data_IF_607284506223
#
_entry.id   IF_607284506223
#
_cell.length_a   1.000
_cell.length_b   1.000
_cell.length_c   1.000
_cell.angle_alpha   90.00
_cell.angle_beta   90.00
_cell.angle_gamma   90.00
#
_symmetry.space_group_name_H-M   'P 1'
#
loop_
_entity.id
_entity.type
_entity.pdbx_description
1 polymer ?
#
# COMPACT_ATOMS: atom_id res chain seq x y z
N UNK A 1 31.79 -78.21 36.73
CA UNK A 1 32.65 -78.15 35.48
C UNK A 1 32.97 -76.74 35.77
N UNK A 2 34.53 -76.46 35.94
CA UNK A 2 35.35 -75.21 36.21
C UNK A 2 35.13 -74.66 35.18
N UNK A 3 34.53 -73.08 35.53
CA UNK A 3 34.44 -72.08 34.39
C UNK A 3 35.44 -71.56 33.72
N UNK A 4 36.04 -71.52 32.60
CA UNK A 4 37.41 -71.21 32.60
C UNK A 4 37.73 -70.42 32.28
N UNK A 5 37.54 -69.25 32.98
CA UNK A 5 37.40 -67.32 33.03
C UNK A 5 38.57 -66.95 32.04
N UNK A 6 39.69 -67.85 31.88
CA UNK A 6 40.94 -67.85 31.57
C UNK A 6 40.73 -67.39 29.85
N UNK A 7 39.66 -68.60 29.36
CA UNK A 7 39.71 -68.44 27.93
C UNK A 7 38.61 -67.60 27.64
N UNK A 8 37.65 -67.09 28.33
CA UNK A 8 36.58 -66.06 28.00
C UNK A 8 36.94 -64.53 28.45
N UNK A 9 37.97 -64.18 29.66
CA UNK A 9 38.40 -62.91 29.72
C UNK A 9 38.87 -61.86 28.20
N UNK A 10 39.57 -62.73 27.66
CA UNK A 10 40.56 -61.92 26.12
C UNK A 10 38.94 -61.39 25.31
N UNK A 11 37.99 -62.07 25.12
CA UNK A 11 36.98 -61.75 24.60
C UNK A 11 35.72 -60.67 25.00
N UNK A 12 35.84 -60.95 26.49
CA UNK A 12 35.19 -60.12 27.25
C UNK A 12 36.03 -58.29 27.34
N UNK A 13 37.08 -58.47 27.26
CA UNK A 13 37.77 -57.44 26.98
C UNK A 13 37.75 -56.71 25.98
N UNK A 14 37.63 -57.32 24.86
CA UNK A 14 37.37 -56.72 23.14
C UNK A 14 36.31 -56.56 23.53
N UNK A 15 35.21 -57.01 23.71
CA UNK A 15 33.47 -56.90 23.57
C UNK A 15 33.71 -55.32 24.68
N UNK A 16 34.37 -55.43 25.77
CA UNK A 16 34.19 -53.85 26.52
C UNK A 16 35.19 -52.74 25.52
N UNK A 17 36.08 -52.55 24.96
CA UNK A 17 36.71 -52.07 24.06
C UNK A 17 35.88 -51.76 22.85
N UNK A 18 35.72 -52.36 22.20
CA UNK A 18 34.62 -52.11 20.73
C UNK A 18 33.64 -51.56 21.41
N UNK A 19 32.48 -51.86 22.82
CA UNK A 19 31.69 -51.28 22.91
C UNK A 19 32.16 -49.70 23.63
N UNK A 20 33.08 -49.35 24.15
CA UNK A 20 33.74 -48.43 24.49
C UNK A 20 34.28 -47.12 22.89
N UNK A 21 34.79 -47.50 22.34
CA UNK A 21 35.07 -47.16 21.18
C UNK A 21 33.53 -46.59 20.49
N UNK A 22 32.53 -47.97 20.36
CA UNK A 22 31.31 -47.28 19.53
C UNK A 22 30.38 -46.40 20.51
N UNK A 23 30.78 -46.53 21.93
CA UNK A 23 29.86 -44.93 22.81
C UNK A 23 30.61 -44.13 22.25
N UNK A 24 32.30 -44.37 22.50
CA UNK A 24 32.89 -42.95 22.19
C UNK A 24 32.69 -42.37 20.58
N UNK A 25 32.28 -43.17 20.08
CA UNK A 25 32.00 -42.63 18.50
C UNK A 25 30.19 -42.03 18.52
N UNK A 26 30.03 -42.78 19.17
CA UNK A 26 28.67 -42.21 19.48
C UNK A 26 28.28 -40.48 19.99
N UNK A 27 29.62 -40.88 21.34
CA UNK A 27 29.55 -39.29 21.54
C UNK A 27 30.43 -38.00 20.75
N UNK A 28 31.25 -38.57 20.23
CA UNK A 28 31.61 -37.88 18.82
C UNK A 28 31.20 -37.27 17.76
N UNK A 29 29.94 -38.25 17.58
CA UNK A 29 29.38 -37.97 16.83
C UNK A 29 27.82 -37.25 17.48
N UNK A 30 27.61 -36.92 18.60
CA UNK A 30 26.61 -36.30 18.99
C UNK A 30 27.34 -35.07 19.59
N UNK A 31 28.05 -34.19 18.60
CA UNK A 31 28.26 -32.68 19.40
C UNK A 31 27.11 -32.08 19.62
N UNK A 32 27.74 -31.11 20.55
CA UNK A 32 26.51 -29.79 21.07
C UNK A 32 26.38 -29.48 20.09
N UNK A 33 24.85 -29.23 20.05
CA UNK A 33 24.33 -28.11 19.19
C UNK A 33 25.21 -26.43 19.60
N UNK A 34 25.36 -25.85 18.60
CA UNK A 34 25.42 -24.40 18.60
C UNK A 34 24.77 -23.44 17.66
N UNK A 35 24.28 -22.63 17.82
CA UNK A 35 24.22 -21.09 17.31
C UNK A 35 24.55 -20.16 17.47
N UNK A 36 25.15 -19.46 16.97
CA UNK A 36 25.39 -18.27 16.81
C UNK A 36 25.18 -17.07 15.60
N UNK A 37 24.38 -16.21 16.06
CA UNK A 37 24.26 -15.03 15.17
C UNK A 37 25.69 -13.94 14.82
N UNK A 38 26.14 -13.62 13.80
CA UNK A 38 27.10 -13.17 13.49
C UNK A 38 26.80 -11.54 12.61
N UNK A 39 25.92 -11.42 12.30
CA UNK A 39 25.23 -9.73 12.07
C UNK A 39 24.02 -10.08 11.41
N UNK A 40 23.28 -9.27 12.11
CA UNK A 40 23.58 -7.65 12.88
C UNK A 40 23.85 -8.25 14.47
N UNK A 41 25.47 -7.48 14.92
CA UNK A 41 25.42 -8.03 16.00
C UNK A 41 25.31 -6.52 17.12
N UNK A 42 25.39 -5.58 16.06
CA UNK A 42 25.08 -4.62 17.17
C UNK A 42 25.65 -3.00 16.73
N UNK A 43 24.95 -2.31 16.89
CA UNK A 43 25.26 -0.50 16.59
C UNK A 43 25.08 -0.76 14.76
N UNK A 44 24.84 -1.76 14.26
CA UNK A 44 24.65 -1.14 12.46
C UNK A 44 23.64 -0.12 12.24
N UNK A 45 23.13 0.23 11.32
CA UNK A 45 22.55 1.05 11.19
C UNK A 45 22.47 0.94 9.36
N UNK A 46 20.73 0.02 9.82
CA UNK A 46 20.14 -0.35 8.39
C UNK A 46 18.78 0.60 8.31
N UNK A 47 18.68 0.25 7.24
CA UNK A 47 17.33 1.33 6.27
C UNK A 47 16.32 0.63 6.04
N UNK A 48 15.13 1.10 6.15
CA UNK A 48 14.08 0.49 5.83
C UNK A 48 13.85 0.73 4.16
N UNK A 49 13.32 -0.46 3.66
CA UNK A 49 13.10 -1.01 2.05
C UNK A 49 14.45 -1.01 1.83
N UNK A 50 15.57 -1.67 2.33
CA UNK A 50 16.82 -2.05 1.54
C UNK A 50 16.82 -3.51 2.25
N UNK A 51 17.56 -4.59 1.56
CA UNK A 51 17.84 -5.51 1.50
C UNK A 51 19.47 -5.98 2.50
N UNK A 52 19.55 -6.72 3.57
CA UNK A 52 20.22 -6.53 4.37
C UNK A 52 20.64 -8.18 4.59
N UNK A 53 21.94 -8.75 5.00
CA UNK A 53 22.17 -9.91 4.72
C UNK A 53 22.30 -10.50 7.05
N UNK A 54 21.74 -10.56 7.10
CA UNK A 54 21.55 -11.83 8.47
C UNK A 54 22.56 -13.45 8.33
N UNK A 55 23.46 -13.28 9.00
CA UNK A 55 24.16 -14.29 9.50
C UNK A 55 24.63 -14.97 10.47
N UNK A 56 24.86 -16.16 10.20
CA UNK A 56 24.73 -16.64 11.93
C UNK A 56 26.24 -18.19 11.42
N UNK A 57 26.24 -18.74 12.36
CA UNK A 57 26.92 -20.17 12.44
C UNK A 57 25.90 -20.91 13.54
N UNK A 58 25.74 -21.99 12.63
CA UNK A 58 25.20 -23.27 13.19
C UNK A 58 26.24 -24.54 13.48
N UNK A 59 25.85 -25.72 14.36
CA UNK A 59 26.57 -26.87 14.48
C UNK A 59 24.81 -27.73 15.17
N UNK A 60 24.77 -28.95 14.44
CA UNK A 60 23.84 -29.67 14.73
C UNK A 60 22.56 -29.37 14.53
N UNK A 61 22.17 -28.21 13.82
CA UNK A 61 20.70 -27.48 13.59
C UNK A 61 20.33 -27.73 12.38
N UNK A 62 19.30 -28.39 12.33
CA UNK A 62 18.52 -28.50 11.15
C UNK A 62 17.99 -27.25 10.54
N UNK A 63 17.11 -26.35 11.07
CA UNK A 63 16.72 -25.68 10.62
C UNK A 63 16.23 -24.31 11.87
N UNK A 64 16.21 -22.98 11.36
CA UNK A 64 16.27 -21.64 12.13
C UNK A 64 15.66 -20.81 11.77
N UNK A 65 14.43 -20.16 12.65
CA UNK A 65 13.99 -18.98 12.42
C UNK A 65 14.22 -17.48 12.85
N UNK A 66 14.28 -16.41 12.55
CA UNK A 66 14.54 -15.39 12.63
C UNK A 66 14.00 -14.31 12.86
N UNK A 67 13.07 -13.46 13.93
CA UNK A 67 12.84 -12.54 14.83
C UNK A 67 13.48 -11.27 14.71
N UNK A 68 12.89 -10.13 14.58
CA UNK A 68 12.78 -8.84 15.01
C UNK A 68 12.52 -8.53 16.33
N UNK A 69 13.10 -8.20 17.11
CA UNK A 69 12.51 -8.20 18.72
C UNK A 69 12.45 -6.17 18.82
N UNK A 70 11.25 -6.11 19.30
CA UNK A 70 11.41 -4.41 20.21
C UNK A 70 11.03 -4.33 21.31
N UNK A 71 12.00 -3.90 21.89
CA UNK A 71 11.78 -3.40 23.17
C UNK A 71 11.67 -4.87 23.48
N UNK A 72 12.70 -5.23 25.39
CA UNK A 72 12.82 -5.84 26.02
C UNK A 72 12.28 -7.18 26.12
N UNK A 73 11.13 -7.29 25.57
CA UNK A 73 9.95 -8.31 25.29
C UNK A 73 9.96 -9.41 24.41
N UNK A 74 10.16 -10.47 24.54
CA UNK A 74 10.39 -11.77 23.59
C UNK A 74 8.53 -11.42 23.13
N UNK A 75 7.89 -11.31 23.23
CA UNK A 75 6.25 -11.32 23.65
C UNK A 75 5.33 -10.75 21.87
N UNK A 76 6.29 -9.78 21.78
CA UNK A 76 5.70 -8.67 20.26
C UNK A 76 7.28 -8.59 19.45
N UNK A 77 7.83 -10.05 19.36
CA UNK A 77 8.78 -9.76 18.66
C UNK A 77 7.85 -10.09 17.01
N UNK A 78 8.27 -9.60 15.96
CA UNK A 78 8.17 -10.17 14.54
C UNK A 78 8.97 -10.99 14.36
N UNK A 79 8.57 -12.57 13.30
CA UNK A 79 8.94 -13.19 12.26
C UNK A 79 9.43 -12.52 11.12
N UNK A 80 10.87 -12.65 10.85
CA UNK A 80 11.43 -12.34 10.11
C UNK A 80 11.38 -13.83 9.09
N UNK A 81 11.52 -14.84 9.22
CA UNK A 81 11.40 -15.92 8.57
C UNK A 81 10.90 -16.93 9.77
N UNK A 82 10.36 -18.14 9.34
CA UNK A 82 10.51 -19.77 10.11
C UNK A 82 10.55 -20.60 8.81
N UNK A 83 11.43 -21.82 9.89
CA UNK A 83 11.67 -23.18 8.80
C UNK A 83 12.85 -23.18 8.26
N UNK A 84 13.70 -21.96 8.07
CA UNK A 84 14.67 -21.90 6.91
C UNK A 84 15.75 -23.02 7.57
N UNK A 85 16.68 -23.19 6.43
CA UNK A 85 17.94 -24.16 6.37
C UNK A 85 18.81 -23.44 7.06
N UNK A 86 19.07 -23.59 8.29
CA UNK A 86 20.27 -23.71 9.53
C UNK A 86 21.70 -23.57 8.39
N UNK A 87 21.76 -24.74 7.72
CA UNK A 87 23.06 -25.00 6.68
C UNK A 87 23.38 -23.95 5.99
N UNK A 88 22.63 -22.85 5.05
CA UNK A 88 22.63 -21.66 4.36
C UNK A 88 23.59 -20.43 5.26
N UNK A 89 23.48 -20.29 6.33
CA UNK A 89 24.40 -19.66 6.95
C UNK A 89 24.08 -18.01 7.06
N UNK A 90 23.17 -17.76 6.25
CA UNK A 90 22.91 -16.42 5.89
C UNK A 90 21.75 -15.88 4.81
N UNK A 91 20.61 -14.90 4.96
CA UNK A 91 19.22 -14.79 4.97
C UNK A 91 19.55 -13.16 4.00
N UNK A 92 19.10 -13.66 3.48
CA UNK A 92 18.45 -11.95 2.89
C UNK A 92 17.13 -11.36 2.96
N UNK A 93 17.79 -10.50 4.07
CA UNK A 93 16.20 -9.72 4.37
C UNK A 93 16.34 -8.65 3.82
N UNK A 94 14.66 -8.42 3.15
CA UNK A 94 14.18 -7.76 2.87
C UNK A 94 13.27 -6.45 3.75
N UNK A 95 13.99 -5.43 4.00
CA UNK A 95 13.23 -5.04 5.78
C UNK A 95 11.93 -4.09 4.80
N UNK A 96 11.10 -4.07 5.90
CA UNK A 96 9.72 -3.43 5.41
C UNK A 96 10.00 -1.86 4.92
N UNK A 97 9.17 -1.36 3.64
CA UNK A 97 9.87 -0.10 3.66
C UNK A 97 9.49 0.91 4.62
N UNK A 98 8.34 0.99 5.48
CA UNK A 98 7.05 1.10 6.23
C UNK A 98 7.88 1.11 7.39
N UNK A 99 8.73 0.09 7.96
CA UNK A 99 9.60 -0.04 9.59
C UNK A 99 9.39 0.62 10.42
N UNK A 100 9.27 1.24 11.28
CA UNK A 100 9.23 1.89 12.27
C UNK A 100 10.75 2.63 12.38
N UNK A 101 11.39 3.88 12.30
CA UNK A 101 12.69 4.19 12.80
C UNK A 101 12.98 3.97 14.17
N UNK A 102 13.66 3.03 14.40
CA UNK A 102 14.20 2.99 15.81
C UNK A 102 15.32 2.65 16.03
N UNK A 103 16.24 2.55 17.70
CA UNK A 103 17.92 2.55 17.43
C UNK A 103 17.86 1.37 18.54
N UNK A 104 16.37 0.61 18.92
CA UNK A 104 16.34 -0.45 20.15
C UNK A 104 15.88 -1.91 19.37
N UNK A 105 16.03 -2.13 18.52
CA UNK A 105 16.01 -3.12 17.20
C UNK A 105 17.14 -4.34 18.02
N UNK A 106 17.05 -5.54 18.47
CA UNK A 106 17.53 -6.51 18.52
C UNK A 106 17.14 -8.02 17.01
N UNK A 107 17.90 -8.55 16.70
CA UNK A 107 17.86 -9.98 16.21
C UNK A 107 18.24 -10.70 17.14
N UNK A 108 17.09 -11.80 17.16
CA UNK A 108 16.71 -13.33 17.72
C UNK A 108 16.71 -14.35 16.17
N UNK A 109 17.46 -15.22 16.61
CA UNK A 109 18.12 -16.61 16.22
C UNK A 109 17.33 -17.39 16.83
N UNK A 110 16.77 -18.21 16.44
CA UNK A 110 16.46 -19.51 17.43
C UNK A 110 16.18 -21.06 16.49
N UNK A 111 16.51 -22.08 16.88
CA UNK A 111 16.40 -23.62 16.34
C UNK A 111 14.70 -23.46 16.53
N UNK A 112 14.50 -23.91 14.96
CA UNK A 112 13.00 -24.36 14.51
C UNK A 112 12.42 -25.98 14.18
N UNK A 113 11.53 -26.01 14.52
CA UNK A 113 10.85 -25.21 15.39
C UNK A 113 10.53 -25.49 16.91
N UNK A 114 10.67 -24.45 17.56
CA UNK A 114 10.54 -23.85 18.77
C UNK A 114 10.62 -25.31 19.96
N UNK A 115 11.11 -25.92 21.23
CA UNK A 115 11.05 -26.27 22.36
C UNK A 115 12.20 -25.62 23.18
N UNK A 116 11.42 -25.68 24.47
CA UNK A 116 11.85 -25.31 25.70
C UNK A 116 14.02 -25.49 25.60
N UNK A 117 14.17 -26.60 24.62
CA UNK A 117 15.97 -26.50 25.05
C UNK A 117 16.67 -26.09 23.96
N UNK A 118 15.75 -25.58 22.58
CA UNK A 118 16.08 -25.04 21.50
C UNK A 118 17.47 -23.86 21.72
N UNK A 119 18.51 -24.07 21.19
CA UNK A 119 19.11 -23.12 20.85
C UNK A 119 18.70 -21.70 20.79
N UNK A 120 19.00 -20.28 20.92
CA UNK A 120 18.59 -19.55 20.65
C UNK A 120 20.17 -17.96 20.81
N UNK A 121 20.09 -17.48 19.94
CA UNK A 121 20.97 -15.98 20.17
C UNK A 121 20.63 -15.39 19.63
N UNK A 122 20.65 -13.76 20.85
CA UNK A 122 20.24 -12.46 20.50
C UNK A 122 21.62 -12.26 19.54
N UNK A 123 21.26 -10.42 18.98
CA UNK A 123 22.57 -9.70 18.98
C UNK A 123 23.17 -8.86 20.09
N UNK A 124 24.49 -8.83 20.24
CA UNK A 124 24.74 -7.94 21.31
C UNK A 124 24.38 -7.20 21.69
N UNK A 125 24.42 -6.57 20.76
CA UNK A 125 23.62 -4.77 21.10
C UNK A 125 23.03 -4.48 20.35
N UNK A 126 22.08 -3.35 20.17
CA UNK A 126 20.89 -3.29 19.68
C UNK A 126 21.35 -2.42 18.39
N UNK A 127 20.62 -2.34 17.33
CA UNK A 127 21.46 -2.01 16.16
C UNK A 127 20.00 -1.04 15.56
N UNK A 128 20.18 0.09 14.79
CA UNK A 128 19.40 0.70 14.47
C UNK A 128 18.33 0.48 12.66
N UNK A 129 17.19 0.70 12.54
CA UNK A 129 16.49 0.71 11.55
C UNK A 129 16.10 2.11 11.62
N UNK A 130 16.81 3.13 10.44
CA UNK A 130 16.48 4.47 9.56
C UNK A 130 15.29 4.02 9.16
N UNK A 131 14.31 5.03 9.09
CA UNK A 131 13.05 5.19 8.16
C UNK A 131 13.40 5.13 6.67
N UNK A 132 13.04 5.28 5.78
CA UNK A 132 13.52 4.98 4.46
C UNK A 132 13.32 6.57 4.11
N UNK A 133 15.05 6.68 3.55
CA UNK A 133 15.44 7.84 2.95
C UNK A 133 14.52 8.32 1.68
N UNK A 134 13.58 8.79 1.92
CA UNK A 134 12.37 9.86 1.42
C UNK A 134 12.76 11.16 1.92
N UNK A 135 12.84 11.94 1.26
CA UNK A 135 11.68 13.43 1.46
C UNK A 135 10.72 13.11 2.00
N UNK A 136 10.81 13.51 3.03
CA UNK A 136 9.52 13.37 4.23
C UNK A 136 8.36 14.32 3.88
N UNK A 137 7.29 13.98 3.78
CA UNK A 137 6.06 14.45 3.73
C UNK A 137 5.61 14.66 5.18
N UNK A 138 6.35 14.84 6.42
CA UNK A 138 5.81 14.63 7.44
C UNK A 138 5.40 16.18 8.23
N UNK A 139 6.64 16.84 7.67
CA UNK A 139 5.51 18.45 7.55
C UNK A 139 4.74 19.05 7.29
N UNK A 140 4.37 19.03 5.83
CA UNK A 140 3.24 18.70 5.37
C UNK A 140 1.73 17.82 5.57
N UNK A 141 2.14 16.86 6.65
CA UNK A 141 1.35 16.00 6.92
C UNK A 141 0.98 16.96 8.76
N UNK A 142 1.92 17.46 9.26
CA UNK A 142 1.56 18.01 10.36
C UNK A 142 1.00 19.39 10.05
N UNK A 143 1.25 20.00 8.98
CA UNK A 143 1.04 21.17 9.00
C UNK A 143 -0.27 21.69 8.21
N UNK A 144 -0.82 20.36 7.58
CA UNK A 144 -2.20 20.25 6.59
C UNK A 144 -3.20 19.49 7.52
N UNK A 145 -2.58 18.70 8.84
CA UNK A 145 -2.99 17.62 9.54
C UNK A 145 -3.85 16.16 8.72
N UNK A 146 -3.11 15.95 7.97
CA UNK A 146 -3.49 14.95 7.20
C UNK A 146 -2.56 13.77 6.53
N UNK A 147 -2.19 12.50 5.83
CA UNK A 147 -1.14 11.94 6.02
C UNK A 147 -0.80 12.23 4.12
N UNK A 148 0.63 12.64 3.89
CA UNK A 148 0.97 12.67 2.60
C UNK A 148 1.88 11.62 2.81
N UNK A 149 1.66 11.09 0.87
CA UNK A 149 3.03 10.21 0.91
C UNK A 149 3.74 10.80 -0.50
N UNK A 150 4.95 10.71 -0.48
CA UNK A 150 5.91 10.84 -1.44
C UNK A 150 5.62 9.85 -2.67
N UNK A 151 5.74 10.50 -3.68
CA UNK A 151 5.66 9.99 -5.15
C UNK A 151 6.35 8.82 -5.39
N UNK A 152 7.39 8.45 -4.80
CA UNK A 152 8.29 7.08 -5.43
C UNK A 152 8.06 6.13 -3.85
N UNK A 153 6.89 6.04 -3.01
CA UNK A 153 6.39 4.93 -2.49
C UNK A 153 5.96 4.12 -3.26
N UNK A 154 6.57 2.45 -2.41
CA UNK A 154 6.16 1.47 -3.23
C UNK A 154 4.79 1.44 -3.25
N UNK A 155 3.93 0.73 -4.39
CA UNK A 155 2.78 0.03 -4.55
C UNK A 155 1.73 1.23 -4.49
N UNK A 156 2.08 2.28 -4.87
CA UNK A 156 0.72 3.55 -5.34
C UNK A 156 -0.25 3.18 -6.26
N UNK A 157 -1.17 3.86 -6.24
CA UNK A 157 -2.17 3.96 -7.23
C UNK A 157 -3.07 5.70 -6.95
N UNK A 158 -2.31 6.60 -8.06
CA UNK A 158 -2.94 7.46 -8.14
C UNK A 158 -4.28 7.68 -8.98
N UNK A 159 -4.85 8.54 -8.02
CA UNK A 159 -6.52 8.63 -8.63
C UNK A 159 -6.60 9.64 -8.72
N UNK A 160 -7.54 10.73 -9.93
CA UNK A 160 -8.10 12.08 -9.89
C UNK A 160 -9.55 11.78 -10.82
N UNK A 161 -10.18 12.73 -10.37
CA UNK A 161 -11.86 12.78 -11.18
C UNK A 161 -11.29 14.15 -12.37
N UNK A 162 -11.94 13.85 -13.51
CA UNK A 162 -12.22 14.62 -14.75
C UNK A 162 -12.82 15.99 -14.17
N UNK A 163 -12.22 17.05 -14.80
CA UNK A 163 -12.25 18.04 -15.14
C UNK A 163 -13.55 18.36 -15.85
N UNK A 164 -13.68 17.49 -17.38
CA UNK A 164 -14.45 17.67 -18.05
C UNK A 164 -15.99 16.48 -17.59
N UNK A 165 -17.19 16.99 -17.98
CA UNK A 165 -18.06 16.05 -17.61
C UNK A 165 -18.88 15.73 -18.99
N UNK A 166 -18.73 14.31 -18.79
CA UNK A 166 -19.42 13.31 -20.16
C UNK A 166 -20.97 12.60 -19.52
N UNK A 167 -21.83 12.91 -21.06
CA UNK A 167 -22.58 11.96 -20.43
C UNK A 167 -22.95 10.32 -20.33
N UNK A 168 -23.75 9.67 -21.37
CA UNK A 168 -23.38 8.38 -21.05
C UNK A 168 -23.02 7.64 -22.08
N UNK A 169 -22.65 8.28 -23.48
CA UNK A 169 -22.34 7.96 -24.30
C UNK A 169 -20.94 8.15 -24.49
N UNK A 170 -20.26 7.08 -23.65
CA UNK A 170 -18.76 7.33 -23.43
C UNK A 170 -17.85 6.48 -24.71
N UNK A 171 -18.53 6.10 -25.68
CA UNK A 171 -17.82 5.01 -26.25
C UNK A 171 -17.81 3.85 -25.91
N UNK A 172 -18.22 3.07 -25.15
CA UNK A 172 -18.51 2.41 -23.93
C UNK A 172 -17.00 2.03 -23.36
N UNK A 173 -16.83 1.35 -22.24
CA UNK A 173 -15.23 0.89 -21.24
C UNK A 173 -14.05 1.61 -22.18
N UNK A 174 -13.86 1.35 -23.15
CA UNK A 174 -12.78 2.15 -24.09
C UNK A 174 -12.50 2.64 -24.20
N UNK A 175 -13.79 4.18 -24.64
CA UNK A 175 -13.56 5.36 -24.92
C UNK A 175 -13.99 6.04 -23.40
N UNK A 176 -14.67 5.51 -22.33
CA UNK A 176 -14.59 6.18 -21.19
C UNK A 176 -12.49 5.59 -20.73
N UNK A 177 -11.80 5.14 -20.89
CA UNK A 177 -10.41 4.62 -20.63
C UNK A 177 -9.69 5.97 -21.55
N UNK A 178 -9.97 6.18 -22.49
CA UNK A 178 -9.43 7.02 -23.70
C UNK A 178 -10.11 8.15 -23.27
N UNK A 179 -10.58 8.71 -21.96
CA UNK A 179 -11.02 10.17 -21.91
C UNK A 179 -10.30 10.34 -20.46
N UNK A 180 -10.07 9.35 -19.58
CA UNK A 180 -9.10 8.99 -18.85
C UNK A 180 -7.36 9.64 -19.14
N UNK A 181 -7.18 8.43 -20.14
CA UNK A 181 -6.41 8.75 -20.73
C UNK A 181 -5.93 10.28 -21.42
N UNK A 182 -6.48 10.46 -22.15
CA UNK A 182 -6.11 11.82 -22.47
C UNK A 182 -6.36 12.98 -21.58
N UNK A 183 -7.03 13.10 -20.33
CA UNK A 183 -6.93 14.68 -19.42
C UNK A 183 -5.75 13.80 -18.47
N UNK A 184 -5.53 13.06 -17.98
CA UNK A 184 -4.26 12.51 -17.74
C UNK A 184 -2.55 13.04 -18.30
N UNK A 185 -3.19 12.74 -19.61
CA UNK A 185 -1.73 13.34 -20.71
C UNK A 185 -1.79 15.11 -20.39
N UNK A 186 -3.08 15.43 -20.48
CA UNK A 186 -3.22 17.15 -20.74
C UNK A 186 -2.72 17.87 -19.48
N UNK A 187 -2.60 16.96 -18.39
CA UNK A 187 -2.25 17.14 -16.75
C UNK A 187 -0.90 16.88 -16.67
N UNK A 188 0.23 16.01 -18.01
CA UNK A 188 1.53 15.91 -17.64
C UNK A 188 1.25 14.93 -16.85
N UNK A 189 0.46 13.72 -16.13
CA UNK A 189 0.54 12.48 -15.51
C UNK A 189 0.90 11.45 -16.39
N UNK A 190 1.72 11.04 -15.89
CA UNK A 190 2.52 9.78 -16.90
C UNK A 190 1.31 8.01 -16.06
N UNK A 191 2.05 7.39 -17.45
CA UNK A 191 1.46 5.88 -16.55
C UNK A 191 0.22 5.74 -17.89
N UNK A 192 -0.67 4.27 -17.83
CA UNK A 192 -1.62 3.93 -18.20
C UNK A 192 -2.89 4.40 -17.25
N UNK A 193 -3.89 4.88 -17.74
CA UNK A 193 -4.90 5.49 -17.12
C UNK A 193 -6.49 4.98 -16.96
N UNK A 194 -7.32 4.79 -16.36
CA UNK A 194 -8.35 3.82 -16.85
C UNK A 194 -9.47 4.73 -16.05
N UNK A 195 -10.82 4.49 -16.33
CA UNK A 195 -11.93 4.86 -15.71
C UNK A 195 -12.55 4.28 -14.37
N UNK A 196 -12.44 4.08 -13.23
CA UNK A 196 -13.22 3.33 -12.20
C UNK A 196 -14.66 3.26 -12.67
N UNK A 197 -15.17 2.17 -13.66
CA UNK A 197 -16.31 2.17 -14.69
C UNK A 197 -16.64 0.27 -14.95
N UNK A 198 -17.49 0.53 -14.11
CA UNK A 198 -18.29 -1.08 -14.82
C UNK A 198 -19.14 -0.93 -15.78
N UNK A 199 -19.44 -1.54 -16.48
CA UNK A 199 -21.08 -1.69 -17.57
C UNK A 199 -21.75 -3.46 -16.98
N UNK A 200 -22.47 -3.71 -17.85
CA UNK A 200 -23.63 -4.53 -17.55
C UNK A 200 -22.96 -6.04 -18.05
N UNK A 201 -22.19 -6.48 -18.33
CA UNK A 201 -21.13 -7.11 -18.57
C UNK A 201 -19.69 -7.61 -17.35
N UNK A 202 -19.15 -6.45 -17.36
CA UNK A 202 -17.43 -6.30 -16.72
C UNK A 202 -17.76 -5.36 -15.42
N UNK A 203 -17.23 -6.12 -14.53
CA UNK A 203 -17.45 -5.08 -13.25
C UNK A 203 -15.99 -4.54 -12.73
N UNK A 204 -16.14 -3.23 -12.47
CA UNK A 204 -15.21 -2.36 -12.39
C UNK A 204 -13.92 -2.61 -11.65
N UNK A 205 -14.07 -3.55 -10.55
CA UNK A 205 -13.02 -4.44 -9.85
C UNK A 205 -12.66 -5.37 -10.67
N UNK A 206 -12.87 -5.95 -11.29
CA UNK A 206 -12.84 -7.39 -12.31
C UNK A 206 -11.90 -7.04 -13.42
N UNK A 207 -11.76 -5.72 -14.00
CA UNK A 207 -11.15 -5.53 -15.29
C UNK A 207 -10.02 -4.35 -15.34
N UNK A 208 -10.03 -3.88 -13.35
CA UNK A 208 -8.58 -3.17 -13.02
C UNK A 208 -8.13 -3.44 -12.21
N UNK A 209 -6.79 -2.95 -12.12
CA UNK A 209 -5.65 -3.69 -11.10
C UNK A 209 -5.70 -2.07 -9.68
N UNK A 210 -6.71 -3.00 -8.73
CA UNK A 210 -7.03 -1.89 -7.95
C UNK A 210 -6.04 -2.38 -6.47
N UNK A 211 -4.79 -3.60 -6.70
CA UNK A 211 -3.91 -3.42 -5.35
C UNK A 211 -2.91 -2.48 -5.13
N UNK A 212 -2.88 -1.81 -4.21
CA UNK A 212 -1.84 -1.16 -3.30
C UNK A 212 -2.75 0.26 -2.63
N UNK A 213 -2.11 1.50 -2.39
CA UNK A 213 -2.05 2.29 -1.66
C UNK A 213 -2.99 3.59 -2.56
N UNK A 214 -3.84 3.80 -2.47
CA UNK A 214 -4.48 5.22 -3.18
C UNK A 214 -4.23 6.16 -2.57
N UNK A 215 -3.59 7.19 -3.66
CA UNK A 215 -3.20 8.94 -3.22
C UNK A 215 -3.78 9.55 -4.48
N UNK A 216 -4.07 10.92 -4.18
CA UNK A 216 -4.65 11.85 -5.33
C UNK A 216 -3.49 12.21 -6.29
N UNK A 217 -3.57 11.75 -7.45
CA UNK A 217 -2.56 11.80 -8.36
C UNK A 217 -1.92 13.35 -8.93
N UNK A 218 -2.52 14.23 -8.35
CA UNK A 218 -1.88 15.72 -8.64
C UNK A 218 -1.24 15.64 -6.95
N UNK A 219 0.18 16.27 -6.87
CA UNK A 219 1.29 16.51 -5.61
C UNK A 219 0.84 18.36 -5.59
N UNK A 220 0.60 18.15 -4.31
CA UNK A 220 0.82 19.66 -3.65
C UNK A 220 1.93 20.20 -3.48
N UNK A 221 2.93 19.75 -3.36
CA UNK A 221 4.13 20.31 -3.15
C UNK A 221 5.42 19.41 -4.23
N UNK A 222 6.57 20.12 -4.46
CA UNK A 222 7.63 19.58 -4.91
C UNK A 222 8.25 19.21 -3.48
N UNK A 223 8.53 17.79 -2.99
CA UNK A 223 9.31 17.72 -1.39
C UNK A 223 10.04 18.54 -1.18
N UNK A 224 9.79 19.50 -0.05
CA UNK A 224 10.31 20.34 0.53
C UNK A 224 12.07 19.78 0.92
N UNK A 225 12.94 20.80 0.28
CA UNK A 225 14.21 20.27 0.61
C UNK A 225 14.76 20.32 1.57
N UNK A 226 14.00 20.61 2.81
CA UNK A 226 14.56 21.37 3.43
C UNK A 226 14.27 20.94 5.44
N UNK A 227 14.85 20.28 5.32
CA UNK A 227 16.11 20.86 6.93
C UNK A 227 17.16 19.66 7.10
N UNK A 228 17.16 18.40 6.35
CA UNK A 228 18.13 17.29 7.12
C UNK A 228 19.66 17.48 6.68
N UNK A 229 19.90 17.76 5.35
CA UNK A 229 20.70 18.39 4.98
C UNK A 229 21.57 19.42 5.59
N UNK A 230 21.08 20.70 5.53
CA UNK A 230 21.19 21.87 5.66
C UNK A 230 21.39 22.25 7.39
N UNK A 231 20.76 21.16 8.25
CA UNK A 231 20.59 21.78 9.22
C UNK A 231 22.14 20.61 10.20
N UNK A 232 22.25 19.51 9.13
CA UNK A 232 23.34 18.91 9.39
C UNK A 232 24.81 19.73 9.42
N UNK A 233 24.81 20.24 8.20
CA UNK A 233 25.66 21.48 7.45
C UNK A 233 25.56 22.59 8.65
N UNK A 234 24.61 23.15 8.65
CA UNK A 234 24.61 24.45 9.70
C UNK A 234 25.19 23.83 11.33
N UNK A 235 24.84 23.07 11.58
CA UNK A 235 25.29 22.47 12.91
C UNK A 235 26.96 21.91 13.00
N UNK A 236 27.44 21.74 11.78
CA UNK A 236 28.60 21.17 11.33
C UNK A 236 29.17 22.56 11.36
N UNK A 237 29.18 23.24 10.66
CA UNK A 237 29.32 24.86 10.39
C UNK A 237 29.44 25.22 12.06
N UNK A 238 28.64 25.93 12.73
CA UNK A 238 28.54 25.82 14.01
C UNK A 238 29.50 25.46 15.03
N UNK A 239 29.73 23.69 15.03
CA UNK A 239 30.67 23.04 15.21
C UNK A 239 32.24 23.30 15.39
N UNK A 240 32.68 23.62 13.75
CA UNK A 240 33.59 23.90 13.29
C UNK A 240 34.15 25.79 13.60
N UNK A 241 33.07 26.51 14.05
CA UNK A 241 32.76 27.81 14.75
C UNK A 241 33.58 27.84 15.64
N UNK A 242 32.67 26.83 16.57
CA UNK A 242 33.15 26.52 18.02
C UNK A 242 34.48 25.96 18.11
N UNK A 243 34.92 25.38 17.72
CA UNK A 243 36.57 24.32 17.64
C UNK A 243 37.45 25.35 17.12
N UNK A 244 37.53 26.84 16.29
CA UNK A 244 37.95 27.62 15.93
C UNK A 244 38.64 28.31 17.24
N UNK A 245 38.35 28.19 18.58
CA UNK A 245 38.15 28.95 19.60
C UNK A 245 39.37 27.92 20.64
N UNK A 246 39.88 26.92 19.81
CA UNK A 246 41.18 26.23 20.06
C UNK A 246 42.24 26.27 19.29
N UNK A 247 43.48 27.52 19.50
CA UNK A 247 44.16 28.30 18.82
C UNK A 247 45.24 26.29 18.26
N UNK A 248 45.40 25.52 18.76
CA UNK A 248 45.97 24.37 18.39
C UNK A 248 45.59 23.79 17.52
N UNK A 249 44.42 23.67 16.66
CA UNK A 249 44.15 22.87 15.58
C UNK A 249 43.17 23.40 14.29
N UNK A 250 43.68 24.87 14.50
CA UNK A 250 43.33 26.21 13.71
C UNK A 250 43.27 25.59 12.10
N UNK A 251 44.70 25.50 11.77
CA UNK A 251 44.81 24.85 10.27
C UNK A 251 44.58 23.46 9.55
N UNK A 252 44.37 22.59 10.70
CA UNK A 252 43.68 21.18 10.67
C UNK A 252 42.80 21.35 10.44
N UNK A 253 41.61 22.04 10.51
CA UNK A 253 40.12 22.14 11.23
C UNK A 253 39.77 22.96 9.58
N UNK A 254 40.57 24.01 9.56
CA UNK A 254 40.40 24.79 8.28
C UNK A 254 40.61 23.96 6.52
N UNK A 255 41.75 23.09 6.36
CA UNK A 255 41.74 22.33 5.38
C UNK A 255 40.78 21.00 5.36
N UNK A 256 40.08 20.75 6.66
CA UNK A 256 39.25 19.87 7.00
C UNK A 256 37.79 20.06 6.06
N UNK A 257 37.26 21.35 6.60
CA UNK A 257 36.50 22.40 6.17
C UNK A 257 36.50 22.32 4.70
N UNK A 258 37.68 22.93 4.06
CA UNK A 258 37.90 23.64 2.70
C UNK A 258 37.58 21.91 1.52
N UNK A 259 38.05 21.10 2.08
CA UNK A 259 37.51 19.35 1.31
C UNK A 259 36.24 19.01 1.73
N UNK A 260 35.98 18.69 2.80
CA UNK A 260 34.29 18.36 3.12
C UNK A 260 33.36 19.55 2.89
N UNK A 261 33.26 20.73 1.89
CA UNK A 261 32.71 21.90 2.00
C UNK A 261 32.14 21.45 0.36
N UNK A 262 33.35 21.04 -0.76
CA UNK A 262 33.27 20.70 -1.80
C UNK A 262 32.72 19.59 -2.05
N UNK A 263 32.96 18.36 -1.13
CA UNK A 263 32.00 17.01 -1.21
C UNK A 263 30.74 17.55 -0.62
N UNK A 264 30.25 18.11 0.40
CA UNK A 264 29.06 18.03 0.74
C UNK A 264 28.38 19.40 -0.33
N UNK A 265 28.99 19.97 -0.64
CA UNK A 265 28.22 21.21 -2.00
C UNK A 265 28.01 20.28 -3.00
N UNK A 266 29.11 19.50 -3.49
CA UNK A 266 28.60 18.24 -4.95
C UNK A 266 26.94 17.35 -4.23
N UNK A 267 27.52 16.62 -2.91
CA UNK A 267 26.68 16.28 -2.33
C UNK A 267 24.98 16.38 -2.77
N UNK A 268 24.76 17.77 -1.87
CA UNK A 268 24.08 18.50 -2.06
C UNK A 268 23.37 19.00 -3.18
N UNK A 269 24.39 19.32 -4.73
CA UNK A 269 23.69 19.54 -5.87
C UNK A 269 22.90 18.29 -5.99
N UNK A 270 23.37 16.97 -6.18
CA UNK A 270 23.35 15.95 -6.48
C UNK A 270 21.71 15.40 -5.58
N UNK A 271 21.90 15.51 -4.39
CA UNK A 271 20.44 15.37 -3.51
C UNK A 271 19.28 16.48 -3.87
N UNK A 272 20.06 17.80 -4.33
CA UNK A 272 18.79 18.35 -5.02
C UNK A 272 18.04 18.42 -6.15
N UNK A 273 18.90 17.92 -7.35
CA UNK A 273 18.61 17.00 -8.16
C UNK A 273 17.60 16.11 -8.16
N UNK A 274 17.74 14.70 -7.25
CA UNK A 274 17.21 13.58 -6.95
C UNK A 274 15.53 13.88 -6.14
N UNK A 275 15.76 15.04 -5.20
CA UNK A 275 14.43 15.50 -5.19
C UNK A 275 13.52 16.74 -6.06
N UNK A 276 13.75 17.22 -7.10
CA UNK A 276 13.32 18.11 -7.90
C UNK A 276 12.20 17.06 -8.44
N UNK A 277 12.10 15.80 -8.92
CA UNK A 277 10.77 14.59 -8.97
C UNK A 277 10.38 14.31 -8.26
N UNK A 278 10.16 14.68 -6.77
CA UNK A 278 9.44 13.82 -5.79
C UNK A 278 8.70 14.98 -5.41
N UNK A 279 7.48 14.64 -5.42
CA UNK A 279 6.18 15.40 -4.99
C UNK A 279 5.46 14.55 -4.03
N UNK A 280 4.55 14.94 -2.92
CA UNK A 280 3.88 14.68 -1.77
C UNK A 280 2.24 14.31 -2.21
N UNK A 281 2.14 13.68 -2.18
CA UNK A 281 0.58 13.10 -2.86
C UNK A 281 -0.50 12.84 -1.68
N UNK A 282 -1.55 13.50 -1.38
CA UNK A 282 -2.94 13.34 0.09
C UNK A 282 -2.68 11.73 0.07
N UNK A 283 -2.89 10.89 0.82
CA UNK A 283 -3.47 9.86 1.02
C UNK A 283 -5.24 9.66 1.01
N UNK A 284 -5.63 8.62 -0.28
CA UNK A 284 -6.81 8.71 -0.29
C UNK A 284 -7.20 7.19 0.55
N UNK A 285 -6.08 6.14 0.59
CA UNK A 285 -6.63 4.75 1.47
C UNK A 285 -5.75 4.29 1.15
N UNK A 286 -5.53 3.09 2.21
CA UNK A 286 -4.53 2.14 1.73
C UNK A 286 -4.41 0.78 1.62
N UNK A 287 -6.51 0.67 0.74
CA UNK A 287 -6.40 -0.40 0.02
C UNK A 287 -7.67 0.14 -0.37
N UNK A 288 -7.74 -0.54 -1.75
CA UNK A 288 -9.13 -0.17 -2.83
C UNK A 288 -10.42 -0.11 -2.00
N UNK A 289 -10.79 -0.77 -0.62
CA UNK A 289 -11.73 -0.99 0.27
C UNK A 289 -12.10 -0.05 1.04
N UNK A 290 -10.66 0.78 1.71
CA UNK A 290 -10.69 1.93 2.40
C UNK A 290 -10.87 3.48 1.79
N UNK A 291 -10.24 3.37 0.08
CA UNK A 291 -10.51 4.50 -0.12
C UNK A 291 -12.15 4.78 -0.86
N UNK A 292 -12.30 3.50 -1.41
CA UNK A 292 -13.74 2.93 -1.67
C UNK A 292 -14.96 3.33 -0.82
N UNK A 293 -14.56 2.88 0.52
CA UNK A 293 -15.42 3.26 1.48
C UNK A 293 -15.74 4.64 1.63
N UNK A 294 -14.64 5.69 1.47
CA UNK A 294 -14.91 7.57 1.21
C UNK A 294 -16.16 7.61 0.53
N UNK A 295 -16.35 6.78 -0.73
CA UNK A 295 -17.66 7.09 -1.53
C UNK A 295 -18.71 6.70 -1.02
N UNK A 296 -18.73 6.03 0.19
CA UNK A 296 -19.85 6.00 1.32
C UNK A 296 -20.24 6.07 2.42
N UNK A 297 -19.18 6.92 3.01
CA UNK A 297 -19.98 7.41 4.34
C UNK A 297 -20.15 8.80 4.20
N UNK A 298 -20.06 9.29 5.92
CA UNK A 298 -20.99 10.46 6.28
C UNK A 298 -20.22 11.86 5.00
N UNK A 299 -20.85 12.43 4.85
CA UNK A 299 -20.10 13.92 3.99
C UNK A 299 -19.00 14.68 4.92
N UNK A 300 -19.80 14.56 6.34
CA UNK A 300 -19.01 15.38 7.33
C UNK A 300 -17.63 14.43 7.57
N UNK A 301 -17.51 13.28 7.83
CA UNK A 301 -16.60 12.60 7.72
C UNK A 301 -15.46 12.52 7.03
N UNK A 302 -15.98 13.18 5.53
CA UNK A 302 -15.32 13.46 4.50
C UNK A 302 -14.55 14.94 4.08
N UNK A 303 -15.36 15.65 4.37
CA UNK A 303 -14.84 17.47 4.28
C UNK A 303 -13.66 17.16 5.52
N UNK A 304 -13.64 16.84 6.47
CA UNK A 304 -12.13 16.28 7.03
C UNK A 304 -11.62 16.18 6.05
N UNK A 305 -11.61 14.43 5.78
CA UNK A 305 -10.82 13.86 5.14
C UNK A 305 -10.15 13.96 3.22
N UNK A 306 -10.69 14.50 2.55
CA UNK A 306 -10.99 14.78 1.49
C UNK A 306 -10.76 16.58 1.16
N UNK A 307 -10.13 16.64 -0.23
CA UNK A 307 -10.07 18.48 -0.69
C UNK A 307 -11.48 18.49 -0.96
N UNK A 308 -11.43 20.33 -0.61
CA UNK A 308 -13.18 20.28 -1.35
C UNK A 308 -13.25 20.66 -2.38
N UNK A 309 -12.34 20.50 -3.55
CA UNK A 309 -13.10 20.51 -5.12
C UNK A 309 -12.80 18.87 -5.23
N UNK A 310 -11.96 17.67 -4.57
CA UNK A 310 -12.16 16.72 -5.23
C UNK A 310 -13.63 15.83 -4.45
N UNK A 311 -14.17 16.97 -2.82
CA UNK A 311 -14.95 16.33 -2.89
C UNK A 311 -16.12 16.54 -3.54
N UNK A 312 -16.38 17.62 -3.54
CA UNK A 312 -17.20 18.58 -4.70
C UNK A 312 -17.41 17.74 -5.72
N UNK A 313 -16.36 17.10 -6.82
CA UNK A 313 -16.63 16.37 -7.95
C UNK A 313 -16.84 14.93 -7.61
N UNK A 314 -16.77 14.41 -6.34
CA UNK A 314 -17.15 13.02 -6.01
C UNK A 314 -18.74 12.76 -5.64
N UNK A 315 -19.62 13.69 -6.02
CA UNK A 315 -20.61 13.73 -6.36
C UNK A 315 -21.15 13.61 -7.13
N UNK A 316 -20.64 13.38 -8.15
CA UNK A 316 -20.80 13.75 -9.20
C UNK A 316 -20.01 12.97 -10.66
N UNK A 317 -19.69 11.59 -10.37
CA UNK A 317 -19.10 10.74 -10.73
C UNK A 317 -19.81 9.50 -11.68
N UNK A 318 -19.59 9.08 -12.44
CA UNK A 318 -19.98 7.50 -13.53
C UNK A 318 -19.54 6.79 -12.61
N UNK A 319 -19.71 5.77 -12.12
CA UNK A 319 -19.43 4.50 -11.45
C UNK A 319 -19.50 3.55 -12.13
N UNK A 320 -21.04 2.95 -12.84
CA UNK A 320 -21.26 1.67 -13.06
C UNK A 320 -21.34 0.79 -12.34
N UNK A 321 -21.63 -0.68 -12.41
CA UNK A 321 -21.33 -1.53 -11.85
C UNK A 321 -19.85 -1.88 -11.43
N UNK A 322 -19.57 -1.07 -9.98
CA UNK A 322 -18.08 -1.26 -9.47
C UNK A 322 -18.24 -3.09 -9.03
N UNK A 323 -19.48 -3.61 -8.46
CA UNK A 323 -18.95 -4.69 -8.01
C UNK A 323 -20.30 -5.81 -7.89
N UNK A 324 -20.55 -7.18 -7.28
CA UNK A 324 -21.40 -7.58 -7.99
C UNK A 324 -22.82 -6.93 -7.25
N UNK A 325 -22.62 -6.77 -6.10
CA UNK A 325 -23.80 -5.73 -5.34
C UNK A 325 -24.56 -4.37 -5.70
N UNK A 326 -23.33 -4.11 -7.07
CA UNK A 326 -23.65 -2.83 -7.83
C UNK A 326 -25.15 -3.72 -8.75
N UNK A 327 -26.51 -2.90 -8.66
CA UNK A 327 -27.64 -3.10 -9.62
C UNK A 327 -27.20 -3.03 -10.73
N UNK A 328 -27.94 -3.85 -11.50
CA UNK A 328 -28.02 -4.53 -12.90
C UNK A 328 -28.80 -4.28 -13.73
N UNK A 329 -29.92 -3.93 -12.74
CA UNK A 329 -32.14 -3.27 -13.33
C UNK A 329 -32.52 -2.86 -12.47
N UNK A 330 -33.42 -2.17 -12.75
CA UNK A 330 -34.35 -1.18 -11.95
C UNK A 330 -34.15 -0.33 -11.40
N UNK A 331 -32.97 0.42 -11.56
CA UNK A 331 -32.47 2.09 -11.04
C UNK A 331 -33.60 2.30 -11.05
N UNK A 332 -33.42 3.09 -9.84
CA UNK A 332 -34.35 4.71 -9.36
C UNK A 332 -33.55 6.23 -9.81
N UNK A 333 -34.35 5.87 -10.66
CA UNK A 333 -33.74 7.96 -11.12
C UNK A 333 -33.51 8.39 -9.80
N UNK A 334 -32.41 9.15 -9.35
CA UNK A 334 -32.73 10.37 -8.61
C UNK A 334 -32.87 11.96 -9.01
N UNK A 335 -33.50 12.31 -8.80
CA UNK A 335 -34.09 13.51 -9.10
C UNK A 335 -34.42 14.62 -8.08
N UNK A 336 -33.94 15.95 -8.14
CA UNK A 336 -35.22 17.01 -7.56
C UNK A 336 -35.93 17.02 -7.10
N UNK A 337 -36.86 17.08 -8.16
CA UNK A 337 -38.16 16.99 -9.02
C UNK A 337 -38.60 15.41 -9.60
N UNK A 338 -39.34 14.56 -9.14
CA UNK A 338 -39.28 13.22 -9.79
C UNK A 338 -40.64 13.19 -11.14
N UNK A 339 -40.42 12.87 -12.34
CA UNK A 339 -41.63 12.82 -12.63
C UNK A 339 -42.24 12.53 -12.50
N UNK A 340 -43.99 13.21 -13.51
CA UNK A 340 -44.87 13.28 -12.80
C UNK A 340 -45.27 11.41 -13.86
N UNK A 341 -44.77 11.17 -14.91
CA UNK A 341 -44.57 9.97 -15.16
C UNK A 341 -43.38 9.35 -14.45
N UNK A 342 -44.28 7.95 -13.60
CA UNK A 342 -43.57 6.72 -12.74
C UNK A 342 -42.39 6.22 -14.18
N UNK A 343 -43.11 6.05 -15.37
CA UNK A 343 -42.24 5.08 -16.28
C UNK A 343 -40.47 6.11 -16.34
N UNK A 344 -40.55 7.43 -15.87
CA UNK A 344 -39.56 8.33 -16.10
C UNK A 344 -38.71 7.84 -14.91
N UNK A 345 -38.93 7.56 -13.52
CA UNK A 345 -38.05 7.25 -12.86
C UNK A 345 -37.57 6.49 -12.31
N UNK A 346 -37.63 5.11 -13.60
CA UNK A 346 -36.88 3.52 -13.43
C UNK A 346 -36.11 3.40 -14.98
N UNK A 347 -35.02 3.42 -14.87
CA UNK A 347 -34.08 2.19 -15.85
C UNK A 347 -33.83 1.14 -15.70
N UNK A 348 -34.49 0.41 -16.98
CA UNK A 348 -33.70 -0.66 -17.19
C UNK A 348 -31.98 -0.73 -17.34
N UNK A 349 -31.29 -0.63 -16.76
CA UNK A 349 -30.19 -0.08 -17.44
C UNK A 349 -28.97 -0.35 -18.11
N UNK A 350 -29.21 -1.61 -18.86
CA UNK A 350 -28.21 -2.58 -19.57
C UNK A 350 -27.88 -1.06 -20.81
N UNK A 351 -28.82 -0.43 -21.14
CA UNK A 351 -28.84 0.62 -22.25
C UNK A 351 -27.69 1.50 -22.15
N UNK A 352 -27.83 2.32 -20.82
CA UNK A 352 -27.58 3.53 -20.59
C UNK A 352 -26.04 3.09 -19.45
N UNK A 353 -25.71 1.72 -19.16
CA UNK A 353 -24.14 1.39 -18.25
C UNK A 353 -23.30 0.57 -19.48
N UNK A 354 -23.75 0.36 -20.47
CA UNK A 354 -22.89 0.02 -21.77
C UNK A 354 -22.63 1.25 -22.34
N UNK A 355 -22.69 2.35 -21.88
CA UNK A 355 -22.04 3.32 -22.37
C UNK A 355 -21.86 4.12 -23.58
N UNK A 356 -22.67 3.57 -24.25
CA UNK A 356 -23.15 4.48 -25.53
C UNK A 356 -24.20 5.11 -26.36
N UNK A 357 -24.58 5.34 -24.94
CA UNK A 357 -26.24 6.30 -25.34
C UNK A 357 -26.17 7.18 -24.08
N UNK A 358 -26.76 8.30 -24.92
CA UNK A 358 -26.67 9.78 -24.28
C UNK A 358 -28.57 10.50 -23.99
N UNK A 359 -29.08 9.68 -24.57
CA UNK A 359 -30.72 9.76 -24.49
C UNK A 359 -31.08 9.64 -23.38
N UNK A 360 -32.21 10.30 -23.12
CA UNK A 360 -32.89 10.25 -21.72
C UNK A 360 -33.75 9.44 -21.76
N UNK A 361 -34.43 8.72 -22.68
CA UNK A 361 -35.20 8.03 -22.91
C UNK A 361 -35.64 6.53 -23.97
N UNK A 362 -35.91 5.81 -23.44
CA UNK A 362 -36.07 4.66 -24.79
C UNK A 362 -36.26 5.02 -26.10
N UNK A 363 -35.73 4.34 -27.49
CA UNK A 363 -36.56 5.28 -28.85
C UNK A 363 -38.13 5.23 -28.98
N UNK A 364 -38.85 5.96 -28.90
CA UNK A 364 -40.29 5.56 -29.29
C UNK A 364 -41.23 6.35 -28.09
N UNK A 365 -40.49 6.90 -26.86
CA UNK A 365 -41.33 7.12 -26.06
C UNK A 365 -41.30 8.96 -25.87
N UNK A 366 -42.44 9.71 -25.97
CA UNK A 366 -43.80 8.73 -25.51
C UNK A 366 -44.20 8.33 -26.91
N UNK A 367 -44.98 7.08 -26.66
CA UNK A 367 -45.54 6.82 -28.22
C UNK A 367 -46.35 7.50 -28.77
N UNK A 368 -46.72 7.44 -30.19
CA UNK A 368 -47.80 8.24 -30.64
C UNK A 368 -48.97 7.43 -30.41
N UNK A 369 -50.15 8.22 -30.61
CA UNK A 369 -51.32 7.64 -30.38
C UNK A 369 -51.77 6.36 -30.30
N UNK A 370 -51.35 5.97 -31.58
CA UNK A 370 -52.05 4.81 -32.25
C UNK A 370 -50.10 3.82 -32.59
N UNK A 371 -49.01 3.98 -31.66
CA UNK A 371 -47.90 3.71 -31.98
C UNK A 371 -47.67 2.79 -30.21
N UNK A 372 -47.60 1.54 -30.52
CA UNK A 372 -47.67 0.23 -29.40
C UNK A 372 -46.27 0.28 -29.43
N UNK A 373 -45.43 1.05 -28.16
CA UNK A 373 -43.96 0.59 -27.80
C UNK A 373 -43.43 -0.86 -26.81
N UNK A 374 -42.75 -1.67 -27.10
CA UNK A 374 -42.52 -2.68 -25.85
C UNK A 374 -41.72 -2.08 -25.05
N UNK A 375 -41.94 -1.63 -23.64
CA UNK A 375 -40.84 -1.01 -22.76
C UNK A 375 -40.49 -2.26 -21.49
N UNK A 376 -39.24 -2.11 -21.25
CA UNK A 376 -38.82 -3.07 -20.38
C UNK A 376 -39.44 -3.27 -19.17
N UNK A 377 -40.31 -3.97 -18.17
CA UNK A 377 -40.61 -4.20 -16.99
C UNK A 377 -39.63 -4.22 -15.91
N UNK A 378 -39.66 -3.25 -15.34
CA UNK A 378 -38.93 -2.88 -13.83
C UNK A 378 -39.84 -2.40 -12.43
N UNK A 379 -39.38 -3.12 -11.40
CA UNK A 379 -40.26 -3.55 -9.81
C UNK A 379 -39.97 -2.30 -9.14
N UNK A 380 -40.69 -1.44 -8.50
CA UNK A 380 -40.96 -0.52 -7.08
C UNK A 380 -39.89 -1.33 -6.37
N UNK A 381 -39.44 -1.34 -5.24
CA UNK A 381 -39.14 -1.50 -3.64
C UNK A 381 -39.91 -2.31 -2.91
N UNK A 382 -40.99 -1.63 -3.54
CA UNK A 382 -42.44 -2.53 -3.10
C UNK A 382 -42.93 -3.70 -3.55
N UNK A 383 -42.52 -3.74 -5.28
CA UNK A 383 -42.68 -5.19 -5.75
C UNK A 383 -43.83 -5.11 -6.84
N UNK A 384 -44.18 -3.07 -7.02
CA UNK A 384 -44.77 -2.99 -8.24
C UNK A 384 -44.47 -3.09 -9.47
N UNK A 385 -44.95 -3.50 -10.67
CA UNK A 385 -44.91 -3.28 -12.04
C UNK A 385 -44.94 -2.22 -12.87
N UNK A 386 -43.72 -1.55 -13.11
CA UNK A 386 -43.77 -0.45 -14.14
C UNK A 386 -42.99 -0.88 -14.71
N UNK A 387 -43.33 0.19 -16.64
CA UNK A 387 -42.50 0.18 -17.54
C UNK A 387 -42.04 0.60 -17.69
N UNK A 388 -40.63 0.68 -17.51
CA UNK A 388 -39.45 1.31 -17.86
C UNK A 388 -39.37 2.59 -18.96
N UNK A 389 -39.12 3.93 -18.97
CA UNK A 389 -39.34 4.35 -20.12
C UNK A 389 -37.99 5.65 -20.09
N UNK A 390 -37.17 5.11 -19.31
CA UNK A 390 -36.24 6.30 -18.82
C UNK A 390 -34.64 5.29 -19.22
N UNK A 391 -33.94 6.24 -19.63
CA UNK A 391 -32.18 5.32 -19.71
C UNK A 391 -31.60 6.03 -18.71
N UNK A 392 -31.07 5.28 -18.08
CA UNK A 392 -29.89 5.96 -16.38
C UNK A 392 -29.12 4.71 -16.60
N UNK A 393 -27.72 5.44 -16.11
CA UNK A 393 -26.47 4.89 -15.44
C UNK A 393 -26.37 5.06 -14.03
N UNK A 394 -24.95 4.12 -13.28
CA UNK A 394 -25.14 4.21 -12.23
C UNK A 394 -24.23 4.92 -11.45
N UNK A 395 -24.46 5.86 -10.88
CA UNK A 395 -23.39 7.33 -10.58
C UNK A 395 -23.57 7.43 -9.20
N UNK A 396 -21.96 8.31 -8.64
CA UNK A 396 -22.11 8.83 -7.39
C UNK A 396 -23.33 9.93 -7.26
N UNK A 397 -23.63 10.13 -5.74
CA UNK A 397 -23.76 11.44 -5.43
C UNK A 397 -24.72 11.84 -3.87
N UNK A 398 -24.61 12.51 -3.59
CA UNK A 398 -25.31 12.91 -2.05
C UNK A 398 -26.73 13.09 -1.81
N UNK A 399 -26.74 11.86 -1.30
CA UNK A 399 -28.37 11.80 -0.44
C UNK A 399 -28.30 11.47 0.99
N UNK A 400 -29.49 12.24 1.71
CA UNK A 400 -30.00 12.26 2.87
C UNK A 400 -30.70 11.64 3.71
N UNK A 401 -30.14 11.73 5.45
CA UNK A 401 -30.94 10.50 6.03
C UNK A 401 -30.54 10.95 7.07
N UNK A 402 -31.81 10.76 8.13
CA UNK A 402 -32.24 11.50 9.54
C UNK A 402 -31.63 12.76 9.66
N UNK A 403 -31.15 13.58 8.84
CA UNK A 403 -30.64 15.16 8.55
C UNK A 403 -29.01 14.63 8.12
N UNK A 404 -28.77 14.09 8.12
CA UNK A 404 -26.95 13.79 7.82
C UNK A 404 -27.06 13.35 6.32
N UNK A 405 -26.29 13.82 5.73
CA UNK A 405 -25.55 13.56 4.22
C UNK A 405 -24.25 12.43 3.91
N UNK A 406 -24.91 11.41 2.97
CA UNK A 406 -23.78 10.96 2.77
C UNK A 406 -23.92 10.31 1.38
N UNK A 407 -22.46 10.31 0.87
CA UNK A 407 -22.29 9.49 -0.28
C UNK A 407 -23.13 8.82 -0.48
N UNK A 408 -23.54 8.48 -1.94
CA UNK A 408 -24.26 7.09 -2.43
C UNK A 408 -23.40 6.92 -3.31
N UNK A 409 -22.60 5.26 -4.16
CA UNK A 409 -22.39 5.04 -5.25
C UNK A 409 -23.01 4.11 -6.03
N UNK A 410 -24.45 4.28 -5.83
CA UNK A 410 -25.38 3.54 -6.42
C UNK A 410 -26.57 4.23 -7.16
N UNK A 411 -26.65 5.14 -7.27
CA UNK A 411 -27.45 6.63 -7.56
C UNK A 411 -27.78 6.25 -9.03
N UNK A 412 -29.19 6.30 -9.41
CA UNK A 412 -29.12 6.26 -10.67
C UNK A 412 -29.26 7.58 -11.61
N UNK A 413 -28.89 7.76 -12.49
CA UNK A 413 -28.48 9.78 -13.17
C UNK A 413 -29.26 9.17 -14.57
N UNK A 414 -29.98 10.09 -15.10
CA UNK A 414 -30.01 9.79 -16.53
C UNK A 414 -28.89 9.65 -17.87
N UNK A 415 -28.61 9.08 -18.91
CA UNK A 415 -27.62 9.25 -19.43
C UNK A 415 -27.31 10.60 -20.02
N UNK A 416 -28.47 11.64 -20.27
CA UNK A 416 -28.53 12.88 -21.06
C UNK A 416 -27.53 13.57 -20.07
N UNK A 417 -27.54 13.31 -18.67
CA UNK A 417 -27.10 14.36 -17.68
C UNK A 417 -25.33 13.78 -18.26
N UNK A 418 -24.70 15.10 -17.60
CA UNK A 418 -23.08 14.79 -17.69
C UNK A 418 -22.47 14.76 -16.42
N UNK A 419 -21.76 13.51 -16.46
CA UNK A 419 -20.85 13.55 -14.93
C UNK A 419 -19.54 13.09 -15.18
N UNK A 420 -18.41 13.78 -14.07
CA UNK A 420 -17.45 13.08 -14.36
C UNK A 420 -16.81 11.56 -14.43
N UNK A 421 -15.69 11.60 -14.44
CA UNK A 421 -14.81 10.26 -14.34
C UNK A 421 -14.19 10.45 -13.55
N UNK A 422 -14.32 9.22 -12.62
CA UNK A 422 -13.25 8.83 -11.43
C UNK A 422 -11.95 8.09 -12.35
N UNK A 423 -11.14 8.71 -12.64
CA UNK A 423 -9.37 7.68 -12.96
C UNK A 423 -8.14 7.41 -12.28
N UNK A 424 -7.91 6.22 -12.33
CA UNK A 424 -7.06 5.49 -11.61
C UNK A 424 -5.81 4.92 -12.40
N UNK A 425 -4.95 4.97 -12.39
CA UNK A 425 -3.74 4.68 -12.65
C UNK A 425 -3.25 3.16 -12.78
N UNK A 426 -2.81 2.45 -13.79
CA UNK A 426 -3.07 1.04 -14.08
C UNK A 426 -1.82 0.85 -13.78
#
# INVERSE_FOLDING_TARGET
>A
MEFNYKKILPWVLIAIVVIGMAIWLVYRFIGEKSLELISPNGNEIWQAGKTYQITWKAKNIGKVGIMLVKDKTPRESEWIVKDFPAGKRKYDWQIFGWQEPRQDYKIAIVEYPWYEENKIDYSDKNFTILGPTFASCDNLSIEAEWSYLPSDFPNLRKVFITNTAFGGNLGGLGGADEKCQKEAEERGLEGTWKALLGDDTNLAVERLNLEGIFIEAEGKEVLPATKIPNYLWESFKSFLKKTKKLEEKRETVEGAYDVLGKYFEKFLGEWEKEQERKTCHRLLGKNFEEFFKKLSDPLALNREKLEEEFLKNLSNIWLGRINKESKKECITIFAQYPSRDPSLNYSFTTTCQNWTISEERVPGYPPKPDEKIELPPCYTPEGVRIDAAALAGLSSGIIEKAGEKFFATSLGKACNLSQKLLCIQQ
#
